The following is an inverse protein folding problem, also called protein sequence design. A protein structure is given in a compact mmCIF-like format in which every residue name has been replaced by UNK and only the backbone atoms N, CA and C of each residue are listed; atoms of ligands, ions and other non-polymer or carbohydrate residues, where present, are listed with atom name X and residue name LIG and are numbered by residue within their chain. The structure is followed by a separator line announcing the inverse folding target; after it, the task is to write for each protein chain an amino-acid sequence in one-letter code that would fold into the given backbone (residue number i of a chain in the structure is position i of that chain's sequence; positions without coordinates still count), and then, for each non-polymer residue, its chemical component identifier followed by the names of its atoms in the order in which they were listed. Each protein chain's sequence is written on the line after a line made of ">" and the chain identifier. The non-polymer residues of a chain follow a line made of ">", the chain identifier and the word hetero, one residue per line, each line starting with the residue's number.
data_IF_980759359390
#
_entry.id   IF_980759359390
#
_cell.length_a   1.000
_cell.length_b   1.000
_cell.length_c   1.000
_cell.angle_alpha   90.00
_cell.angle_beta   90.00
_cell.angle_gamma   90.00
#
_symmetry.space_group_name_H-M   'P 1'
#
loop_
_entity.id
_entity.type
_entity.pdbx_description
1 polymer ?
#
# COMPACT_ATOMS: atom_id res chain seq x y z
N UNK A 1 -3.35 -37.50 30.84
CA UNK A 1 -2.55 -36.28 29.57
C UNK A 1 -2.87 -36.38 28.07
N UNK A 2 -3.71 -35.87 27.75
CA UNK A 2 -4.11 -35.94 26.54
C UNK A 2 -2.98 -35.03 25.49
N UNK A 3 -2.71 -35.73 24.80
CA UNK A 3 -1.47 -35.20 23.86
C UNK A 3 -2.39 -33.43 22.91
N UNK A 4 -1.41 -32.75 22.77
CA UNK A 4 -2.20 -31.64 22.09
C UNK A 4 -1.28 -31.88 20.81
N UNK A 5 -2.48 -32.04 19.97
CA UNK A 5 -2.46 -32.00 18.14
C UNK A 5 -1.99 -30.32 17.90
N UNK A 6 -0.65 -29.62 17.83
CA UNK A 6 -0.65 -28.62 17.46
C UNK A 6 -0.15 -28.41 16.06
N UNK A 7 -1.06 -28.67 15.24
CA UNK A 7 -0.72 -28.47 13.60
C UNK A 7 -1.55 -27.70 13.29
N UNK A 8 -1.44 -26.87 13.41
CA UNK A 8 -2.93 -25.40 12.00
C UNK A 8 -3.03 -24.10 13.04
N UNK A 9 -1.94 -23.24 14.05
CA UNK A 9 -3.29 -22.18 14.25
C UNK A 9 -1.64 -20.83 13.83
N UNK A 10 -0.79 -21.11 13.00
CA UNK A 10 -0.24 -19.97 12.37
C UNK A 10 -0.16 -20.10 10.49
N UNK A 11 -0.91 -20.12 9.86
CA UNK A 11 -0.73 -20.56 8.40
C UNK A 11 -0.66 -18.86 7.45
N UNK A 12 -0.21 -18.56 6.36
CA UNK A 12 -0.29 -17.12 6.01
C UNK A 12 -1.68 -16.62 5.30
N UNK A 13 -2.59 -17.62 6.11
CA UNK A 13 -4.20 -17.16 6.05
C UNK A 13 -4.40 -16.39 7.28
N UNK A 14 -3.84 -16.59 8.47
CA UNK A 14 -3.70 -15.96 9.54
C UNK A 14 -3.41 -14.10 9.13
N UNK A 15 -4.81 -13.14 10.09
CA UNK A 15 -4.50 -11.71 9.68
C UNK A 15 -3.50 -11.86 11.00
N UNK A 16 -2.83 -11.84 11.74
CA UNK A 16 -1.58 -11.16 12.37
C UNK A 16 -0.35 -11.44 11.35
N UNK A 17 -0.37 -12.49 10.22
CA UNK A 17 0.88 -12.74 9.18
C UNK A 17 0.51 -11.47 8.37
N UNK A 18 -0.71 -10.99 7.87
CA UNK A 18 -1.04 -10.50 6.92
C UNK A 18 -0.74 -8.77 7.21
N UNK A 19 -1.08 -8.54 8.56
CA UNK A 19 -0.63 -7.39 9.45
C UNK A 19 0.95 -7.02 9.49
N UNK A 20 1.53 -8.31 9.94
CA UNK A 20 3.35 -7.80 10.29
C UNK A 20 3.67 -7.93 8.85
N UNK A 21 3.20 -8.06 7.40
CA UNK A 21 3.83 -7.91 6.12
C UNK A 21 3.31 -6.36 6.18
N UNK A 22 2.08 -6.10 6.15
CA UNK A 22 2.05 -4.42 5.81
C UNK A 22 3.23 -3.97 6.55
N UNK A 23 2.94 -3.93 8.00
CA UNK A 23 3.75 -3.16 9.11
C UNK A 23 5.66 -3.27 8.57
N UNK A 24 6.04 -4.60 8.23
CA UNK A 24 7.05 -4.22 7.47
C UNK A 24 7.57 -3.78 6.57
N UNK A 25 6.42 -3.51 5.55
CA UNK A 25 6.92 -2.73 4.22
C UNK A 25 6.96 -1.61 4.94
N UNK A 26 6.45 -1.35 5.47
CA UNK A 26 5.80 0.27 5.80
C UNK A 26 6.91 1.13 6.66
N UNK A 27 7.32 0.36 7.16
CA UNK A 27 8.96 0.03 8.17
C UNK A 27 10.15 0.26 7.26
N UNK A 28 10.24 -0.72 6.01
CA UNK A 28 11.33 -0.68 5.24
C UNK A 28 11.17 0.91 4.59
N UNK A 29 9.89 1.02 4.10
CA UNK A 29 9.55 2.44 3.39
C UNK A 29 10.43 3.15 3.99
N UNK A 30 9.56 3.67 5.17
CA UNK A 30 10.00 4.95 6.24
C UNK A 30 11.33 5.10 6.44
N UNK A 31 12.14 3.61 6.52
CA UNK A 31 13.30 3.88 7.04
C UNK A 31 14.78 3.96 5.31
N UNK A 32 13.65 3.89 4.31
CA UNK A 32 14.71 4.02 2.91
C UNK A 32 15.02 2.60 2.54
N UNK A 33 14.52 1.58 3.23
CA UNK A 33 15.35 -0.02 2.49
C UNK A 33 14.32 -0.76 1.59
N UNK A 34 14.81 -0.44 0.45
CA UNK A 34 14.08 -0.88 -0.43
C UNK A 34 15.19 -2.40 -0.97
N UNK A 35 15.86 -2.50 -0.42
CA UNK A 35 16.49 -3.98 -0.20
C UNK A 35 15.51 -4.90 0.28
N UNK A 36 15.22 -4.35 1.98
CA UNK A 36 14.22 -5.11 2.61
C UNK A 36 12.83 -5.29 1.67
N UNK A 37 12.12 -3.81 1.15
CA UNK A 37 10.86 -4.19 0.58
C UNK A 37 11.03 -5.35 -0.10
N UNK A 38 12.27 -5.13 -1.21
CA UNK A 38 12.13 -6.33 -2.33
C UNK A 38 12.56 -7.68 -1.86
N UNK A 39 12.59 -7.92 -0.84
CA UNK A 39 12.94 -8.81 -0.29
C UNK A 39 11.52 -9.37 0.86
N UNK A 40 10.79 -8.62 1.24
CA UNK A 40 9.43 -8.38 1.67
C UNK A 40 8.50 -8.86 0.23
N UNK A 41 8.31 -8.47 -0.99
CA UNK A 41 7.82 -8.39 -2.19
C UNK A 41 8.00 -9.99 -2.51
N UNK A 42 9.51 -10.72 -2.91
CA UNK A 42 9.21 -11.60 -3.45
C UNK A 42 9.45 -12.62 -2.55
N UNK A 43 9.59 -12.45 -1.04
CA UNK A 43 8.29 -13.49 -0.29
C UNK A 43 7.15 -13.50 -0.56
N UNK A 44 6.33 -12.88 -1.17
CA UNK A 44 4.83 -12.90 -1.54
C UNK A 44 4.92 -14.03 -3.12
N UNK A 45 5.65 -13.34 -3.76
CA UNK A 45 5.65 -14.09 -4.55
C UNK A 45 6.14 -15.80 -4.83
N UNK A 46 6.71 -16.30 -3.23
CA UNK A 46 7.17 -17.03 -3.47
C UNK A 46 5.76 -18.31 -2.61
N UNK A 47 4.91 -17.24 -2.16
CA UNK A 47 3.55 -18.07 -1.73
C UNK A 47 2.84 -18.83 -2.77
N UNK A 48 2.27 -20.12 -2.82
CA UNK A 48 1.28 -20.39 -3.48
C UNK A 48 -0.13 -19.36 -4.20
N UNK A 49 -0.23 -19.87 -5.53
CA UNK A 49 -1.74 -19.02 -5.46
C UNK A 49 -2.76 -19.03 -4.89
N UNK A 50 -3.03 -20.06 -4.40
CA UNK A 50 -3.94 -20.64 -3.50
C UNK A 50 -3.41 -19.99 -1.55
N UNK A 51 -2.75 -19.67 -1.54
CA UNK A 51 -2.41 -18.78 -0.08
C UNK A 51 -2.61 -17.46 -0.35
N UNK A 52 -1.95 -16.51 -1.37
CA UNK A 52 -1.87 -14.92 -1.45
C UNK A 52 -3.36 -14.41 -1.27
N UNK A 53 -3.59 -14.26 -0.53
CA UNK A 53 -5.27 -13.62 -0.45
C UNK A 53 -4.97 -12.31 -1.08
N UNK A 54 -6.19 -10.99 -1.21
CA UNK A 54 -6.21 -10.21 -1.98
C UNK A 54 -5.62 -8.94 -1.33
N UNK A 55 -5.59 -9.15 0.30
CA UNK A 55 -4.68 -8.27 1.13
C UNK A 55 -3.30 -7.58 0.80
N UNK A 56 -2.79 -8.97 1.06
CA UNK A 56 -1.17 -9.36 0.67
C UNK A 56 -1.05 -9.07 -0.96
N UNK A 57 -1.97 -9.27 -1.88
CA UNK A 57 -1.58 -8.87 -3.51
C UNK A 57 -1.67 -7.15 -3.48
N UNK A 58 -2.75 -6.45 -2.36
CA UNK A 58 -2.92 -5.14 -2.52
C UNK A 58 -1.33 -4.54 -2.12
N UNK A 59 -0.81 -4.90 -0.64
CA UNK A 59 0.39 -4.07 -0.20
C UNK A 59 1.45 -4.74 -1.34
N UNK A 60 1.59 -6.06 -1.87
CA UNK A 60 2.46 -6.56 -2.52
C UNK A 60 2.66 -5.62 -3.95
N UNK A 61 1.50 -5.27 -4.53
CA UNK A 61 1.34 -4.21 -5.14
C UNK A 61 1.58 -2.88 -5.03
N UNK A 62 1.77 -2.28 -4.18
CA UNK A 62 1.90 -0.68 -3.62
C UNK A 62 3.40 -0.90 -3.27
N UNK A 63 4.03 -1.78 -2.51
CA UNK A 63 5.40 -1.80 -2.58
C UNK A 63 6.27 -1.97 -3.88
N UNK A 64 5.55 -2.57 -4.76
CA UNK A 64 6.09 -2.73 -6.08
C UNK A 64 6.13 -1.31 -6.81
N UNK A 65 5.04 -0.56 -6.15
CA UNK A 65 5.06 0.39 -6.64
C UNK A 65 6.32 1.55 -6.73
N UNK A 66 6.77 1.56 -5.70
CA UNK A 66 7.59 1.92 -4.59
C UNK A 66 9.31 1.35 -4.93
N UNK A 67 9.49 0.36 -5.75
CA UNK A 67 10.63 -0.19 -6.27
C UNK A 67 10.62 0.48 -7.64
N UNK A 68 9.59 0.58 -8.42
CA UNK A 68 9.83 0.79 -9.45
C UNK A 68 9.63 2.40 -10.02
N UNK A 69 9.33 3.13 -8.73
CA UNK A 69 9.33 5.00 -9.16
C UNK A 69 9.97 5.43 -9.72
N UNK A 70 11.81 5.21 -9.66
CA UNK A 70 12.75 5.82 -10.14
C UNK A 70 12.59 5.34 -11.35
N UNK A 71 12.73 4.31 -11.62
CA UNK A 71 13.00 3.88 -13.23
C UNK A 71 11.82 3.86 -14.15
N UNK A 72 10.54 3.14 -13.40
CA UNK A 72 9.46 3.06 -14.30
C UNK A 72 8.53 3.57 -13.95
N UNK A 73 7.74 5.20 -13.95
CA UNK A 73 7.06 5.73 -13.50
C UNK A 73 5.69 5.18 -14.07
N UNK A 74 5.42 4.25 -14.95
CA UNK A 74 4.31 3.96 -15.89
C UNK A 74 4.27 2.44 -15.21
N UNK A 75 5.19 1.82 -14.72
CA UNK A 75 5.17 0.35 -14.14
C UNK A 75 4.49 0.87 -12.57
N UNK A 76 5.29 2.16 -11.97
CA UNK A 76 4.55 2.00 -10.51
C UNK A 76 3.45 2.67 -10.54
N UNK A 77 2.89 3.72 -11.79
CA UNK A 77 1.43 3.87 -11.51
C UNK A 77 0.16 2.60 -11.80
N UNK A 78 0.41 1.95 -12.89
CA UNK A 78 0.43 0.57 -13.16
C UNK A 78 -0.15 -0.44 -11.93
N UNK A 79 0.70 -0.35 -10.68
CA UNK A 79 0.78 -1.40 -9.72
C UNK A 79 0.08 0.03 -8.50
N UNK A 80 0.38 1.06 -8.27
CA UNK A 80 -0.46 1.68 -7.35
C UNK A 80 -2.31 1.74 -7.76
N UNK A 81 -2.51 1.68 -8.89
CA UNK A 81 -4.18 1.38 -9.36
C UNK A 81 -4.77 -0.26 -9.28
N UNK A 82 -3.97 -0.96 -9.52
CA UNK A 82 -3.74 -2.06 -9.01
C UNK A 82 -4.08 -2.91 -7.68
N UNK A 83 -3.24 -1.60 -6.92
CA UNK A 83 -3.34 -2.07 -5.37
C UNK A 83 -4.47 -1.48 -5.00
N UNK A 84 -5.27 -0.31 -5.18
CA UNK A 84 -5.90 0.56 -5.53
C UNK A 84 -7.35 -0.60 -5.31
N UNK A 85 -7.45 -1.03 -7.04
CA UNK A 85 -8.30 -1.89 -7.13
C UNK A 85 -8.91 -3.27 -5.89
N UNK A 86 -7.46 -3.60 -5.81
CA UNK A 86 -7.88 -4.99 -5.04
C UNK A 86 -8.46 -4.50 -3.68
N UNK A 87 -7.80 -3.56 -3.01
CA UNK A 87 -7.84 -2.47 -1.48
C UNK A 87 -9.94 -2.20 -1.75
N UNK A 88 -10.28 -1.68 -3.12
CA UNK A 88 -12.06 -1.41 -3.02
C UNK A 88 -12.82 -2.71 -2.75
N UNK A 89 -12.20 -3.88 -3.80
CA UNK A 89 -12.56 -5.68 -3.54
C UNK A 89 -12.72 -5.63 -1.96
N UNK A 90 -11.82 -5.15 -1.31
CA UNK A 90 -11.47 -5.96 -0.03
C UNK A 90 -12.58 -4.77 0.88
N UNK A 91 -13.22 -3.63 1.04
CA UNK A 91 -13.84 -2.64 1.23
C UNK A 91 -13.21 -2.36 2.62
N UNK A 92 -11.89 -2.42 2.54
CA UNK A 92 -11.03 -1.35 3.42
C UNK A 92 -10.48 -0.10 2.96
N UNK A 93 -11.40 0.95 2.95
CA UNK A 93 -11.70 2.37 3.06
C UNK A 93 -10.35 3.08 3.41
N UNK A 94 -9.83 2.82 5.02
CA UNK A 94 -8.47 4.06 5.30
C UNK A 94 -7.34 3.41 4.21
N UNK A 95 -7.32 2.02 4.09
CA UNK A 95 -5.78 1.72 3.31
C UNK A 95 -6.28 2.19 1.54
N UNK A 96 -6.97 1.94 0.93
CA UNK A 96 -7.53 2.92 -0.10
C UNK A 96 -6.97 4.04 -0.51
N UNK A 97 -7.52 5.32 1.26
CA UNK A 97 -7.26 6.24 0.75
C UNK A 97 -5.58 6.41 1.40
N UNK A 98 -4.89 5.93 1.98
CA UNK A 98 -3.84 5.39 1.96
C UNK A 98 -3.25 5.42 0.75
N UNK A 99 -3.17 4.62 0.25
CA UNK A 99 -3.04 4.07 -1.33
C UNK A 99 -3.11 5.19 -2.51
N UNK A 100 -4.27 5.96 -2.60
CA UNK A 100 -4.46 7.42 -3.53
C UNK A 100 -3.60 8.63 -2.69
N UNK A 101 -3.07 8.88 -1.71
CA UNK A 101 -2.50 9.89 -1.36
C UNK A 101 -1.00 9.52 -2.04
N UNK A 102 -0.60 8.48 -1.72
CA UNK A 102 1.04 7.90 -2.26
C UNK A 102 0.77 7.54 -3.47
N UNK A 103 -0.37 7.75 -4.48
CA UNK A 103 -0.09 7.42 -5.78
C UNK A 103 -0.25 8.92 -6.18
N UNK A 104 -1.45 9.78 -5.68
CA UNK A 104 -1.22 11.01 -6.30
C UNK A 104 0.19 12.16 -5.81
N UNK A 105 1.33 11.28 -4.81
CA UNK A 105 2.64 11.58 -4.68
C UNK A 105 3.35 11.54 -6.31
N UNK A 106 3.49 10.39 -6.70
CA UNK A 106 4.07 9.68 -7.57
C UNK A 106 3.59 10.40 -8.41
N UNK A 107 2.15 10.55 -9.16
CA UNK A 107 1.88 11.21 -10.30
C UNK A 107 2.43 12.56 -10.55
N UNK A 108 1.98 13.19 -9.07
CA UNK A 108 3.17 14.87 -9.07
C UNK A 108 4.41 14.94 -9.60
N UNK A 109 5.09 14.03 -9.12
CA UNK A 109 6.80 13.66 -9.48
C UNK A 109 6.84 13.99 -10.99
N UNK A 110 5.54 12.80 -11.51
CA UNK A 110 5.46 13.11 -13.18
C UNK A 110 5.18 14.59 -14.05
N UNK A 111 4.38 15.74 -13.23
CA UNK A 111 3.91 16.14 -13.95
C UNK A 111 2.02 16.39 -14.24
N UNK A 112 1.63 15.00 -13.43
CA UNK A 112 0.15 15.07 -14.04
C UNK A 112 -1.10 15.22 -13.32
N UNK A 113 -0.47 16.70 -12.83
CA UNK A 113 -1.24 17.35 -12.00
C UNK A 113 -2.98 16.76 -12.03
N UNK A 114 -3.54 16.54 -13.12
CA UNK A 114 -5.46 16.57 -12.87
C UNK A 114 -5.83 15.17 -12.50
N UNK A 115 -5.16 13.78 -12.72
CA UNK A 115 -5.21 12.72 -12.10
C UNK A 115 -4.61 12.67 -10.92
N UNK A 116 -3.87 13.49 -10.22
CA UNK A 116 -3.60 14.08 -8.61
C UNK A 116 -4.79 14.31 -7.65
N UNK A 117 -5.44 15.32 -8.33
CA UNK A 117 -6.56 16.03 -7.69
C UNK A 117 -7.52 15.22 -7.19
N UNK A 118 -7.81 14.08 -8.32
CA UNK A 118 -9.30 13.29 -7.96
C UNK A 118 -8.84 12.22 -6.89
N UNK A 119 -7.48 11.49 -6.66
CA UNK A 119 -6.65 11.23 -5.63
C UNK A 119 -6.85 11.71 -4.52
N UNK A 120 -6.17 12.96 -4.66
CA UNK A 120 -6.42 13.54 -3.67
C UNK A 120 -7.43 13.93 -2.74
N UNK A 121 -8.45 14.27 -3.75
CA UNK A 121 -10.19 14.42 -3.12
C UNK A 121 -10.81 13.26 -2.53
N UNK A 122 -10.51 12.14 -3.02
CA UNK A 122 -10.94 10.93 -2.97
C UNK A 122 -10.31 10.37 -1.01
N UNK A 123 -9.11 10.17 -1.44
CA UNK A 123 -8.30 10.07 -0.04
C UNK A 123 -8.86 11.10 1.12
N UNK A 124 -8.68 13.17 0.91
CA UNK A 124 -9.05 13.19 1.74
C UNK A 124 -10.83 12.95 2.75
N UNK A 125 -11.57 12.84 1.96
CA UNK A 125 -12.51 12.49 2.13
C UNK A 125 -13.11 11.50 3.62
N UNK A 126 -12.00 9.94 3.11
CA UNK A 126 -11.78 8.97 4.05
C UNK A 126 -11.16 9.64 5.52
N UNK A 127 -10.09 10.51 5.41
CA UNK A 127 -8.96 10.59 6.33
C UNK A 127 -10.09 11.58 7.14
N UNK A 128 -10.74 13.00 6.57
CA UNK A 128 -11.57 13.52 7.15
C UNK A 128 -12.60 13.15 8.55
N UNK A 129 -13.23 11.87 7.63
CA UNK A 129 -14.52 10.71 8.46
C UNK A 129 -13.75 10.78 9.52
N UNK A 130 -12.30 9.67 9.15
CA UNK A 130 -11.66 9.29 10.78
C UNK A 130 -10.78 10.24 11.65
N UNK A 131 -10.83 11.41 11.15
CA UNK A 131 -9.83 12.67 12.02
C UNK A 131 -8.18 11.77 11.90
N UNK A 132 -8.53 11.44 10.68
CA UNK A 132 -6.84 10.78 10.28
C UNK A 132 -5.70 11.38 9.96
N UNK A 133 -5.59 12.58 10.87
CA UNK A 133 -4.36 14.17 10.80
C UNK A 133 -3.39 14.15 10.28
N UNK A 134 -2.32 13.12 10.62
CA UNK A 134 -0.98 13.19 9.86
C UNK A 134 -1.46 12.89 8.58
N UNK A 135 -2.63 12.16 8.03
CA UNK A 135 -2.58 11.90 6.42
C UNK A 135 -2.93 13.13 5.88
N UNK A 136 -4.32 13.76 6.30
CA UNK A 136 -4.63 15.37 6.11
C UNK A 136 -3.33 16.19 5.79
N UNK A 137 -2.41 16.17 6.87
CA UNK A 137 -1.23 17.08 6.52
C UNK A 137 -0.40 16.82 5.95
N UNK A 138 -0.51 15.67 5.62
CA UNK A 138 0.41 14.95 4.24
C UNK A 138 -0.25 15.35 2.97
N UNK A 139 -1.82 15.52 2.94
CA UNK A 139 -2.57 16.06 1.61
C UNK A 139 -2.37 17.41 1.15
N UNK A 140 -2.40 17.96 2.48
CA UNK A 140 -2.25 19.68 2.29
C UNK A 140 -0.77 20.24 1.81
N UNK A 141 0.08 19.40 1.89
CA UNK A 141 1.46 19.69 1.76
C UNK A 141 1.95 18.96 0.38
N UNK A 142 1.17 18.52 -0.49
CA UNK A 142 0.75 17.97 -1.95
C UNK A 142 0.04 19.53 -2.46
N UNK A 143 -0.69 19.62 -2.14
CA UNK A 143 -1.96 20.79 -2.61
C UNK A 143 -0.84 22.34 -2.40
N UNK A 144 -0.42 22.56 -1.82
CA UNK A 144 0.35 23.57 -1.52
C UNK A 144 2.01 23.41 -2.84
N UNK A 145 2.47 22.31 -2.66
CA UNK A 145 3.45 22.13 -3.62
C UNK A 145 2.88 22.31 -5.50
N UNK A 146 2.25 22.13 -5.43
CA UNK A 146 1.42 22.34 -6.98
C UNK A 146 0.94 23.78 -7.02
N UNK A 147 1.05 24.68 -6.05
CA UNK A 147 1.02 25.97 -6.18
C UNK A 147 1.70 27.00 -5.95
N UNK A 148 3.29 26.21 -6.57
CA UNK A 148 4.55 27.10 -6.40
C UNK A 148 5.76 26.67 -7.60
#
# INVERSE_FOLDING_TARGET
>A
MREFDSYGHFGFGSEQVKEAFATAGEAALRLGDLEKLAELVGFVDSLSPGSTNHFLRAHSSRFRAYLAQDADLAEADRLFRRSAGLLRELSTPFMLAVVQAEHAELILQGGAEGDARELVTEAREVFERLSAKPWLDRLDALSTGVAA
#
